data_IF_804178770896
#
_entry.id   IF_804178770896
#
_cell.length_a   1.000
_cell.length_b   1.000
_cell.length_c   1.000
_cell.angle_alpha   90.00
_cell.angle_beta   90.00
_cell.angle_gamma   90.00
#
_symmetry.space_group_name_H-M   'P 1'
#
loop_
_entity.id
_entity.type
_entity.pdbx_description
1 polymer ?
#
# COMPACT_ATOMS: atom_id res chain seq x y z
N UNK A 1 -6.92 7.56 -68.81
CA UNK A 1 -7.86 6.26 -68.24
C UNK A 1 -6.74 4.82 -69.25
N UNK A 2 -5.56 5.01 -67.80
CA UNK A 2 -5.15 3.33 -68.24
C UNK A 2 -5.32 2.30 -67.29
N UNK A 3 -5.90 0.97 -67.38
CA UNK A 3 -5.90 -0.19 -66.40
C UNK A 3 -5.35 -1.07 -66.63
N UNK A 4 -4.29 -1.57 -65.97
CA UNK A 4 -3.42 -3.06 -66.24
C UNK A 4 -3.22 -3.64 -64.35
N UNK A 5 -3.88 -4.31 -64.15
CA UNK A 5 -3.94 -5.89 -63.84
C UNK A 5 -2.54 -6.45 -62.76
N UNK A 6 -4.10 -7.06 -61.66
CA UNK A 6 -3.47 -7.40 -60.74
C UNK A 6 -2.72 -8.67 -61.01
N UNK A 7 -1.80 -8.73 -60.51
CA UNK A 7 -1.23 -10.72 -60.26
C UNK A 7 -0.95 -11.05 -59.21
N UNK A 8 -1.96 -11.41 -58.76
CA UNK A 8 -1.79 -12.67 -57.71
C UNK A 8 -1.19 -14.02 -58.05
N UNK A 9 0.13 -13.90 -57.21
CA UNK A 9 1.39 -15.09 -57.13
C UNK A 9 0.63 -15.98 -56.01
N UNK A 10 -0.19 -16.96 -55.82
CA UNK A 10 -0.09 -18.60 -55.58
C UNK A 10 1.01 -19.13 -54.66
N UNK A 11 1.27 -18.83 -53.88
CA UNK A 11 2.09 -20.14 -53.18
C UNK A 11 1.20 -21.22 -52.07
N UNK A 12 1.84 -22.06 -52.75
CA UNK A 12 0.83 -23.48 -52.37
C UNK A 12 2.37 -24.10 -52.12
N UNK A 13 2.53 -24.32 -50.79
CA UNK A 13 4.25 -24.91 -50.61
C UNK A 13 3.70 -25.87 -49.66
N UNK A 14 3.24 -27.23 -49.36
CA UNK A 14 2.88 -28.16 -48.41
C UNK A 14 4.36 -28.80 -48.62
N UNK A 15 4.99 -28.14 -46.97
CA UNK A 15 5.65 -29.73 -46.24
C UNK A 15 4.85 -30.13 -45.09
N UNK A 16 4.45 -31.49 -45.24
CA UNK A 16 4.71 -32.70 -44.53
C UNK A 16 4.81 -32.18 -42.66
N UNK A 17 3.63 -33.09 -42.31
CA UNK A 17 3.45 -33.88 -40.74
C UNK A 17 4.30 -34.80 -40.54
N UNK A 18 5.37 -34.54 -39.90
CA UNK A 18 6.19 -36.00 -38.87
C UNK A 18 5.47 -36.18 -38.03
N UNK A 19 4.38 -36.92 -37.87
CA UNK A 19 4.24 -37.36 -36.73
C UNK A 19 5.12 -38.87 -35.95
N UNK A 20 5.61 -38.40 -35.12
CA UNK A 20 6.44 -39.64 -34.53
C UNK A 20 5.68 -39.61 -33.18
N UNK A 21 5.22 -41.00 -32.84
CA UNK A 21 4.50 -41.38 -31.38
C UNK A 21 5.38 -42.25 -31.00
N UNK A 22 4.87 -42.08 -29.31
CA UNK A 22 5.41 -43.21 -28.52
C UNK A 22 4.36 -42.98 -27.40
N UNK A 23 3.64 -44.29 -27.03
CA UNK A 23 2.91 -44.07 -25.35
C UNK A 23 3.06 -45.70 -25.67
N UNK A 24 3.92 -45.82 -23.80
CA UNK A 24 3.21 -47.20 -23.31
C UNK A 24 2.25 -47.49 -22.82
N UNK A 25 1.30 -48.61 -23.43
CA UNK A 25 0.29 -48.91 -22.94
C UNK A 25 0.04 -49.73 -21.27
N UNK A 26 -0.87 -49.11 -20.63
CA UNK A 26 -1.16 -49.49 -19.22
C UNK A 26 -1.20 -51.28 -18.88
N UNK A 27 -1.02 -51.31 -17.66
CA UNK A 27 -1.45 -52.55 -17.52
C UNK A 27 -1.39 -52.93 -15.95
N UNK A 28 -2.65 -53.27 -15.97
CA UNK A 28 -3.82 -53.14 -14.68
C UNK A 28 -3.16 -54.35 -14.21
N UNK A 29 -3.19 -54.31 -12.42
CA UNK A 29 -3.01 -55.55 -11.59
C UNK A 29 -3.73 -54.87 -10.40
N UNK A 30 -5.02 -55.05 -10.15
CA UNK A 30 -6.01 -55.39 -9.39
C UNK A 30 -5.71 -56.32 -8.24
N UNK A 31 -5.34 -55.67 -6.75
CA UNK A 31 -5.70 -56.31 -5.82
C UNK A 31 -6.02 -55.53 -4.24
N UNK A 32 -7.02 -56.34 -3.68
CA UNK A 32 -8.27 -55.86 -2.94
C UNK A 32 -7.71 -56.38 -1.74
N UNK A 33 -7.99 -55.58 -0.79
CA UNK A 33 -8.03 -55.55 0.58
C UNK A 33 -8.06 -54.57 1.65
N UNK A 34 -8.70 -53.72 2.27
CA UNK A 34 -9.40 -53.77 3.19
C UNK A 34 -8.39 -52.99 4.54
N UNK A 35 -8.61 -51.94 5.02
CA UNK A 35 -8.98 -51.47 6.50
C UNK A 35 -8.44 -50.64 7.76
N UNK A 36 -9.04 -49.45 7.75
CA UNK A 36 -8.89 -48.80 8.81
C UNK A 36 -7.51 -49.04 9.59
N UNK A 37 -7.38 -48.10 10.34
CA UNK A 37 -7.43 -47.48 11.77
C UNK A 37 -7.31 -45.85 12.27
N UNK A 38 -7.99 -45.38 12.12
CA UNK A 38 -7.85 -43.70 12.84
C UNK A 38 -8.20 -44.00 14.11
N UNK A 39 -6.92 -42.99 14.81
CA UNK A 39 -7.41 -43.15 16.46
C UNK A 39 -7.61 -41.92 16.61
N UNK A 40 -8.39 -41.96 17.19
CA UNK A 40 -8.77 -40.99 17.90
C UNK A 40 -9.13 -41.29 19.52
N UNK A 41 -8.83 -40.73 20.07
CA UNK A 41 -8.51 -40.62 21.56
C UNK A 41 -9.62 -39.38 22.43
N UNK A 42 -10.94 -39.64 23.06
CA UNK A 42 -11.41 -38.99 23.20
C UNK A 42 -11.53 -39.32 25.06
N UNK A 43 -11.86 -39.23 25.97
CA UNK A 43 -12.35 -39.47 27.60
C UNK A 43 -11.20 -38.89 28.26
N UNK A 44 -11.28 -38.11 29.39
CA UNK A 44 -12.89 -37.76 30.70
C UNK A 44 -12.64 -36.48 31.15
N UNK A 45 -13.94 -36.06 31.76
CA UNK A 45 -15.01 -35.19 32.57
C UNK A 45 -13.57 -35.55 34.37
N UNK A 46 -13.35 -34.12 34.65
CA UNK A 46 -14.47 -34.12 35.75
C UNK A 46 -13.99 -32.65 36.34
N UNK A 47 -14.76 -31.90 36.54
CA UNK A 47 -14.31 -30.49 37.89
C UNK A 47 -15.52 -30.75 38.86
N UNK A 48 -15.65 -29.87 39.79
CA UNK A 48 -14.85 -28.88 40.76
C UNK A 48 -14.55 -28.90 41.98
N UNK A 49 -13.62 -28.52 42.74
CA UNK A 49 -13.72 -28.28 43.84
C UNK A 49 -13.11 -26.55 44.32
N UNK A 50 -13.98 -25.93 45.37
CA UNK A 50 -14.32 -25.04 46.17
C UNK A 50 -13.74 -24.89 47.35
N UNK A 51 -13.25 -24.13 47.91
CA UNK A 51 -13.07 -23.44 49.38
C UNK A 51 -11.80 -22.50 49.98
N UNK A 52 -12.01 -21.11 49.36
CA UNK A 52 -12.70 -20.24 50.55
C UNK A 52 -12.02 -20.84 52.23
N UNK A 53 -11.15 -19.58 52.59
CA UNK A 53 -11.94 -18.65 53.82
C UNK A 53 -10.34 -17.47 53.74
N UNK A 54 -10.44 -16.31 53.58
CA UNK A 54 -11.17 -15.10 54.63
C UNK A 54 -9.83 -14.96 55.57
N UNK A 55 -10.29 -13.52 56.40
CA UNK A 55 -10.14 -13.26 57.86
C UNK A 55 -8.27 -12.62 57.53
N UNK A 56 -7.79 -10.77 57.89
CA UNK A 56 -8.08 -9.88 58.07
C UNK A 56 -7.27 -10.16 59.57
N UNK A 57 -6.37 -9.18 59.22
CA UNK A 57 -5.78 -8.53 60.39
C UNK A 57 -4.65 -7.11 60.27
N UNK A 58 -5.15 -6.17 60.51
CA UNK A 58 -3.74 -5.28 61.06
C UNK A 58 -3.53 -5.53 61.85
N UNK A 59 -2.36 -4.52 62.41
CA UNK A 59 -2.21 -3.64 63.52
C UNK A 59 -1.31 -2.52 62.95
N UNK A 60 -1.87 -1.64 63.18
CA UNK A 60 -0.90 -0.21 63.66
C UNK A 60 -0.30 -0.53 64.22
N UNK A 61 1.05 0.90 64.24
CA UNK A 61 1.71 1.12 65.42
C UNK A 61 2.31 2.38 64.45
N UNK A 62 1.59 4.05 65.64
CA UNK A 62 2.06 4.85 65.41
C UNK A 62 3.38 4.98 66.49
N UNK A 63 4.51 5.73 66.32
CA UNK A 63 4.01 7.45 67.03
C UNK A 63 5.20 8.35 66.82
N UNK A 64 5.23 9.74 66.59
CA UNK A 64 5.91 10.75 66.55
C UNK A 64 7.66 11.05 66.28
N UNK A 65 7.52 12.02 65.55
CA UNK A 65 7.37 13.81 65.60
C UNK A 65 9.15 14.17 66.19
N UNK A 66 9.53 14.71 65.26
CA UNK A 66 9.89 16.05 65.96
C UNK A 66 10.70 16.82 64.32
N UNK A 67 10.51 17.67 64.73
CA UNK A 67 10.68 19.20 63.99
C UNK A 67 12.04 19.84 63.58
N UNK A 68 12.53 20.24 62.89
CA UNK A 68 13.04 21.71 63.01
C UNK A 68 12.88 21.91 61.24
N UNK A 69 13.21 23.47 61.08
CA UNK A 69 12.62 23.86 59.52
C UNK A 69 14.27 24.47 59.64
N UNK A 70 15.08 24.25 58.36
CA UNK A 70 15.18 25.50 57.70
C UNK A 70 15.33 25.34 55.83
N UNK A 71 15.17 26.40 55.17
CA UNK A 71 14.87 26.34 53.73
C UNK A 71 16.39 26.04 53.14
N UNK A 72 16.05 25.36 52.14
CA UNK A 72 16.64 25.98 50.59
C UNK A 72 15.46 25.28 49.28
N UNK A 73 15.23 26.47 48.69
CA UNK A 73 14.47 26.59 47.57
C UNK A 73 14.53 25.26 46.17
N UNK A 74 13.38 24.90 46.02
CA UNK A 74 13.58 24.39 44.77
C UNK A 74 12.02 24.27 44.13
N UNK A 75 11.97 25.35 43.31
CA UNK A 75 10.75 25.60 42.68
C UNK A 75 9.75 24.63 41.94
N UNK A 76 8.20 24.39 42.55
CA UNK A 76 7.74 23.43 41.15
C UNK A 76 7.35 24.23 40.09
N UNK A 77 8.23 24.31 38.98
CA UNK A 77 7.93 24.01 37.69
C UNK A 77 6.18 23.51 36.95
N UNK A 78 4.96 24.57 37.23
CA UNK A 78 4.23 24.88 36.85
C UNK A 78 4.05 26.02 35.91
N UNK A 79 4.90 25.33 34.87
CA UNK A 79 4.81 26.43 33.55
C UNK A 79 3.56 26.03 32.57
N UNK A 80 2.40 26.72 33.22
CA UNK A 80 1.40 26.93 31.98
C UNK A 80 1.43 26.71 30.66
N UNK A 81 0.23 25.54 30.53
CA UNK A 81 -0.10 25.31 29.09
C UNK A 81 -1.86 25.78 29.04
N UNK A 82 -1.75 27.22 29.28
CA UNK A 82 -3.64 27.79 29.04
C UNK A 82 -3.37 28.65 28.79
N UNK A 83 -3.27 29.04 27.27
CA UNK A 83 -3.88 30.57 27.03
C UNK A 83 -3.93 30.30 25.47
N UNK A 84 -5.34 30.08 25.11
CA UNK A 84 -5.96 30.40 23.76
C UNK A 84 -5.36 29.22 22.41
N UNK A 85 -5.95 28.23 22.51
CA UNK A 85 -6.84 27.57 21.21
C UNK A 85 -7.88 28.29 20.98
N UNK A 86 -8.17 29.10 20.57
CA UNK A 86 -9.34 29.84 19.80
C UNK A 86 -10.19 28.48 19.21
N UNK A 87 -11.38 28.32 19.62
CA UNK A 87 -12.15 27.31 18.76
C UNK A 87 -12.30 28.35 16.79
N UNK A 88 -10.58 27.82 16.57
CA UNK A 88 -10.96 28.33 15.17
C UNK A 88 -11.76 27.00 14.43
N UNK A 89 -12.62 26.74 13.77
CA UNK A 89 -13.19 25.75 12.51
C UNK A 89 -11.91 25.27 11.72
N UNK A 90 -10.74 25.10 12.38
CA UNK A 90 -9.89 25.14 12.02
C UNK A 90 -9.73 23.80 11.08
N UNK A 91 -9.53 23.65 10.12
CA UNK A 91 -9.84 22.69 9.13
C UNK A 91 -8.54 21.66 9.16
N UNK A 92 -9.17 19.99 10.28
CA UNK A 92 -8.01 18.77 10.37
C UNK A 92 -7.35 19.05 9.13
N UNK A 93 -5.72 18.64 9.57
CA UNK A 93 -5.10 18.44 8.96
C UNK A 93 -4.76 17.10 8.00
N UNK A 94 -5.11 17.24 7.00
CA UNK A 94 -5.23 16.05 5.89
C UNK A 94 -4.16 15.33 5.60
N UNK A 95 -3.13 16.09 5.79
CA UNK A 95 -1.43 15.62 5.86
C UNK A 95 -0.66 16.27 6.79
N UNK A 96 0.08 14.91 7.37
CA UNK A 96 1.27 16.30 7.85
C UNK A 96 2.37 14.65 8.87
N UNK A 97 3.39 15.32 9.24
CA UNK A 97 4.34 13.98 10.59
C UNK A 97 3.52 13.76 11.53
N UNK A 98 3.44 12.63 12.06
CA UNK A 98 2.98 12.21 12.85
C UNK A 98 4.39 11.97 13.92
N UNK A 99 3.82 13.01 14.84
CA UNK A 99 4.72 13.18 16.27
C UNK A 99 4.96 12.66 17.32
N UNK A 100 3.61 12.11 17.47
CA UNK A 100 3.67 11.60 18.61
C UNK A 100 2.49 10.77 18.31
N UNK A 101 1.92 9.68 19.01
CA UNK A 101 0.56 8.66 19.10
C UNK A 101 0.58 8.03 20.87
N UNK A 102 -0.54 8.83 21.32
CA UNK A 102 -0.41 8.43 23.13
C UNK A 102 -2.25 7.57 22.91
N UNK A 103 -1.92 6.22 22.90
CA UNK A 103 -2.88 5.63 23.52
C UNK A 103 -3.64 6.10 24.90
N UNK A 104 -4.86 7.33 24.57
CA UNK A 104 -4.95 6.93 25.72
C UNK A 104 -6.58 6.32 25.99
N UNK A 105 -7.75 7.07 26.97
CA UNK A 105 -8.79 6.16 27.92
C UNK A 105 -9.77 6.22 26.70
N UNK A 106 -9.84 7.35 26.19
CA UNK A 106 -11.19 7.48 25.05
C UNK A 106 -10.82 7.44 23.65
N UNK A 107 -9.57 7.53 23.47
CA UNK A 107 -9.32 7.44 22.08
C UNK A 107 -7.77 6.87 22.12
N UNK A 108 -7.40 7.07 20.78
CA UNK A 108 -5.95 7.29 20.58
C UNK A 108 -5.76 8.95 20.28
N UNK A 109 -4.62 9.37 20.88
CA UNK A 109 -4.24 10.81 20.56
C UNK A 109 -3.36 10.83 19.61
N UNK A 110 -3.60 11.88 18.39
CA UNK A 110 -2.10 11.66 17.30
C UNK A 110 -2.03 13.58 17.56
N UNK A 111 -0.83 14.00 17.66
CA UNK A 111 0.14 15.37 16.86
C UNK A 111 0.38 15.21 15.69
N UNK A 112 0.10 15.78 15.07
CA UNK A 112 0.35 16.04 13.66
C UNK A 112 0.76 17.31 13.56
N UNK A 113 1.70 17.19 12.80
CA UNK A 113 2.94 18.47 12.14
C UNK A 113 2.02 18.84 11.03
N UNK A 114 1.26 19.84 10.56
CA UNK A 114 1.21 20.21 9.01
C UNK A 114 2.13 20.82 8.19
N UNK A 115 1.60 21.18 7.37
CA UNK A 115 2.64 21.90 5.91
C UNK A 115 3.16 23.29 6.46
N UNK A 116 2.69 24.34 7.13
CA UNK A 116 2.87 25.06 8.06
C UNK A 116 3.79 24.94 9.40
N UNK A 117 3.85 23.66 9.65
CA UNK A 117 4.79 23.48 11.25
C UNK A 117 4.16 23.34 11.77
N UNK A 118 2.52 23.68 11.90
CA UNK A 118 1.43 23.85 13.17
C UNK A 118 1.39 22.57 13.64
N UNK A 119 1.77 22.53 14.99
CA UNK A 119 0.86 21.14 15.64
C UNK A 119 -0.24 20.99 16.08
N UNK A 120 -0.95 20.01 15.57
CA UNK A 120 -2.40 19.53 15.63
C UNK A 120 -2.59 18.33 16.51
N UNK A 121 -3.76 18.69 17.69
CA UNK A 121 -4.40 17.44 18.67
C UNK A 121 -5.31 16.86 17.92
N UNK A 122 -4.79 15.49 17.53
CA UNK A 122 -6.18 14.93 16.64
C UNK A 122 -6.50 13.58 17.02
N UNK A 123 -7.90 13.34 17.63
CA UNK A 123 -8.56 12.05 18.08
C UNK A 123 -8.59 11.39 16.75
N UNK A 124 -8.14 9.90 16.92
CA UNK A 124 -8.07 8.77 16.10
C UNK A 124 -8.36 7.58 16.93
N UNK A 125 -8.79 6.30 15.92
CA UNK A 125 -9.09 5.23 16.45
C UNK A 125 -8.27 4.45 16.93
N UNK A 126 -8.37 3.34 18.00
CA UNK A 126 -7.47 2.69 18.85
C UNK A 126 -6.24 2.32 18.04
N UNK A 127 -6.99 1.57 16.55
CA UNK A 127 -6.51 0.60 15.91
C UNK A 127 -4.61 1.73 15.18
N UNK A 128 -5.01 2.74 15.27
CA UNK A 128 -4.38 3.72 14.67
C UNK A 128 -2.93 3.66 15.75
N UNK A 129 -3.28 3.87 16.99
CA UNK A 129 -2.27 3.63 18.25
C UNK A 129 -1.63 2.03 18.28
N UNK A 130 -2.43 0.72 17.99
CA UNK A 130 -1.40 -0.38 17.86
C UNK A 130 -0.85 -0.14 16.96
N UNK A 131 -0.59 0.53 15.96
CA UNK A 131 0.18 0.17 14.87
C UNK A 131 1.66 1.23 14.80
N UNK A 132 1.65 2.00 16.15
CA UNK A 132 2.45 3.33 16.38
C UNK A 132 3.61 3.12 15.98
N UNK A 133 4.75 2.07 15.58
CA UNK A 133 5.47 2.42 15.21
C UNK A 133 5.74 2.45 13.63
N UNK A 134 4.99 2.15 12.81
CA UNK A 134 4.33 2.40 11.61
C UNK A 134 4.01 3.83 11.16
N UNK A 135 3.96 4.60 12.00
CA UNK A 135 3.54 5.86 11.77
C UNK A 135 3.89 7.47 12.29
N UNK A 136 4.69 6.74 13.88
CA UNK A 136 5.74 7.78 14.47
C UNK A 136 6.89 8.29 13.58
N UNK A 137 7.27 9.40 13.59
CA UNK A 137 8.20 10.68 12.51
C UNK A 137 7.70 9.74 11.17
N UNK A 138 6.64 9.36 10.32
CA UNK A 138 5.89 9.43 9.44
C UNK A 138 5.40 11.00 8.72
N UNK A 139 5.79 11.44 8.01
CA UNK A 139 4.61 11.67 7.19
C UNK A 139 3.37 10.79 6.62
N UNK A 140 2.47 11.36 6.73
CA UNK A 140 1.13 10.26 6.60
C UNK A 140 -0.05 11.36 5.91
N UNK A 141 -1.30 10.55 5.01
CA UNK A 141 -2.57 11.32 4.93
C UNK A 141 -3.76 10.11 5.73
N UNK A 142 -4.18 11.44 6.35
CA UNK A 142 -5.18 11.09 8.06
C UNK A 142 -6.41 11.07 7.21
N UNK A 143 -7.58 10.00 7.26
CA UNK A 143 -8.85 9.84 6.81
C UNK A 143 -9.90 10.41 8.17
N UNK A 144 -10.58 11.21 8.04
CA UNK A 144 -11.28 11.49 8.97
C UNK A 144 -12.96 10.62 8.88
N UNK A 145 -13.40 10.17 9.65
CA UNK A 145 -14.79 9.81 9.57
C UNK A 145 -15.70 10.78 11.34
N UNK A 146 -16.94 10.52 11.05
CA UNK A 146 -17.51 11.27 12.55
C UNK A 146 -18.00 9.94 13.19
N UNK A 147 -16.75 9.71 14.22
CA UNK A 147 -17.73 8.44 15.49
C UNK A 147 -18.19 8.60 16.57
N UNK A 148 -18.71 7.81 17.43
CA UNK A 148 -19.26 8.33 18.79
C UNK A 148 -17.96 7.55 19.50
N UNK A 149 -17.72 8.92 20.56
CA UNK A 149 -16.72 8.74 21.53
C UNK A 149 -17.11 8.73 23.02
N UNK A 150 -16.42 7.82 23.75
CA UNK A 150 -17.18 7.89 25.28
C UNK A 150 -16.91 9.62 25.82
N UNK A 151 -17.47 9.88 26.40
CA UNK A 151 -17.14 11.20 27.23
C UNK A 151 -16.47 11.27 28.60
N UNK A 152 -16.13 10.43 28.63
CA UNK A 152 -15.51 10.22 30.08
C UNK A 152 -15.01 8.88 30.63
N UNK A 153 -13.73 8.41 30.51
CA UNK A 153 -12.72 7.81 31.20
C UNK A 153 -13.02 6.88 32.41
N UNK A 154 -13.93 6.68 33.19
CA UNK A 154 -14.82 6.15 34.10
C UNK A 154 -16.21 5.88 34.30
N UNK A 155 -16.48 4.77 34.97
CA UNK A 155 -17.78 4.73 35.48
C UNK A 155 -18.50 5.72 36.06
N UNK A 156 -19.49 6.49 36.02
CA UNK A 156 -20.37 7.22 36.25
C UNK A 156 -20.47 8.53 37.10
N UNK A 157 -20.99 9.73 36.73
CA UNK A 157 -22.11 9.84 35.60
C UNK A 157 -21.79 9.35 34.45
N UNK A 158 -21.20 8.39 33.75
CA UNK A 158 -20.39 8.25 32.39
C UNK A 158 -21.15 7.35 31.33
N UNK A 159 -21.61 7.97 30.18
CA UNK A 159 -21.90 7.18 29.27
C UNK A 159 -22.86 7.32 28.26
N UNK A 160 -22.69 9.07 27.98
CA UNK A 160 -23.28 9.41 26.45
C UNK A 160 -21.84 9.65 25.80
N UNK A 161 -22.52 9.30 24.53
CA UNK A 161 -21.36 9.26 23.13
C UNK A 161 -21.60 10.69 22.63
N UNK A 162 -20.26 10.93 22.55
CA UNK A 162 -20.72 12.42 21.79
C UNK A 162 -19.90 11.99 20.42
N UNK A 163 -20.17 12.82 18.72
CA UNK A 163 -20.05 12.54 17.78
C UNK A 163 -18.86 13.35 17.72
N UNK A 164 -17.47 13.13 17.23
CA UNK A 164 -16.21 13.63 17.06
C UNK A 164 -16.29 13.06 15.78
N UNK A 165 -15.31 14.02 15.03
CA UNK A 165 -14.62 13.71 14.33
C UNK A 165 -13.19 13.46 14.19
N UNK A 166 -12.79 12.15 14.00
CA UNK A 166 -11.89 11.19 14.66
C UNK A 166 -10.71 10.70 13.21
N UNK A 167 -9.50 10.43 13.43
CA UNK A 167 -8.86 9.50 12.52
C UNK A 167 -9.00 8.14 12.17
N UNK A 168 -9.89 7.79 11.46
CA UNK A 168 -10.11 6.09 11.45
C UNK A 168 -9.31 5.43 10.60
N UNK A 169 -8.51 6.25 9.13
CA UNK A 169 -7.38 5.22 8.44
C UNK A 169 -6.60 6.65 8.27
N UNK A 170 -4.83 6.23 8.47
CA UNK A 170 -4.08 6.70 8.55
C UNK A 170 -3.09 5.95 7.72
N UNK A 171 -2.22 6.88 6.45
CA UNK A 171 -1.88 6.10 5.43
C UNK A 171 -0.18 7.13 5.21
N UNK A 172 0.89 6.09 6.02
CA UNK A 172 2.07 6.30 5.46
C UNK A 172 2.71 7.13 3.63
N UNK A 173 2.54 8.36 3.72
CA UNK A 173 2.97 9.00 3.08
C UNK A 173 4.89 9.05 2.44
N UNK A 174 5.06 7.43 2.05
CA UNK A 174 6.51 7.83 1.54
C UNK A 174 6.84 9.02 0.36
N UNK A 175 7.89 9.99 0.95
CA UNK A 175 8.27 11.07 0.58
C UNK A 175 8.00 10.86 -1.42
N UNK A 176 8.35 9.84 -1.72
CA UNK A 176 8.16 9.81 -3.01
C UNK A 176 6.55 9.42 -3.39
N UNK A 177 5.76 9.83 -2.55
CA UNK A 177 3.95 9.57 -2.96
C UNK A 177 3.42 10.63 -3.04
N UNK A 178 4.28 11.77 -2.97
CA UNK A 178 4.03 13.90 -2.75
C UNK A 178 4.42 14.47 -2.94
N UNK A 179 5.53 14.25 -3.98
CA UNK A 179 6.63 14.63 -4.74
C UNK A 179 6.89 13.79 -5.92
N UNK A 180 5.96 13.86 -7.19
CA UNK A 180 6.69 14.51 -8.28
C UNK A 180 6.72 16.36 -7.69
N UNK A 181 7.89 16.56 -8.18
CA UNK A 181 8.35 17.71 -7.55
C UNK A 181 9.76 17.99 -6.96
N UNK A 182 10.83 17.57 -7.83
CA UNK A 182 11.95 18.06 -7.21
C UNK A 182 13.02 17.16 -6.40
N UNK A 183 14.06 16.75 -7.35
CA UNK A 183 15.60 16.76 -7.58
C UNK A 183 16.09 15.69 -6.06
N UNK A 184 15.95 14.83 -6.04
CA UNK A 184 17.77 14.40 -6.09
C UNK A 184 18.04 13.13 -6.25
N UNK A 185 19.19 12.58 -7.10
CA UNK A 185 19.31 11.89 -8.32
C UNK A 185 20.24 10.30 -6.82
N UNK A 186 19.22 9.52 -6.82
CA UNK A 186 20.33 8.29 -6.68
C UNK A 186 18.78 7.46 -6.24
N UNK A 187 18.63 6.19 -7.19
CA UNK A 187 18.08 4.94 -6.83
C UNK A 187 16.54 4.60 -6.20
N UNK A 188 15.72 4.97 -7.37
CA UNK A 188 14.27 4.65 -7.20
C UNK A 188 14.18 3.73 -8.64
N UNK A 189 14.51 3.21 -9.14
CA UNK A 189 15.15 2.32 -10.34
C UNK A 189 13.53 1.17 -10.64
N UNK A 190 12.93 1.10 -9.87
CA UNK A 190 11.76 0.10 -10.39
C UNK A 190 10.27 0.60 -10.39
N UNK A 191 10.00 1.97 -10.87
CA UNK A 191 9.26 2.82 -11.42
C UNK A 191 9.02 3.65 -11.82
N UNK A 192 8.47 4.32 -13.66
CA UNK A 192 8.51 5.32 -14.03
C UNK A 192 6.89 5.66 -14.48
N UNK A 193 6.79 7.03 -14.22
CA UNK A 193 5.51 6.99 -15.10
C UNK A 193 5.78 8.21 -16.24
N UNK A 194 4.68 7.80 -17.14
CA UNK A 194 4.91 8.61 -18.74
C UNK A 194 3.69 9.17 -18.56
N UNK A 195 3.61 10.68 -19.82
CA UNK A 195 2.41 10.87 -19.93
C UNK A 195 2.18 12.42 -21.07
N UNK A 196 0.83 11.63 -21.17
CA UNK A 196 0.68 12.93 -22.61
C UNK A 196 -0.64 14.01 -22.35
N UNK A 197 -0.98 13.60 -21.16
CA UNK A 197 -2.14 14.47 -21.06
C UNK A 197 -3.90 13.78 -20.75
N UNK A 198 -3.53 12.89 -21.49
CA UNK A 198 -4.61 12.03 -22.08
C UNK A 198 -4.30 10.62 -21.15
N UNK A 199 -3.20 10.10 -21.32
CA UNK A 199 -2.94 9.04 -20.97
C UNK A 199 -2.02 9.64 -19.74
N UNK A 200 -2.07 8.12 -18.66
CA UNK A 200 -1.19 8.42 -17.75
C UNK A 200 -0.68 6.99 -17.64
N UNK A 201 0.42 6.63 -17.85
CA UNK A 201 1.23 4.99 -17.61
C UNK A 201 2.02 4.78 -16.52
N UNK A 202 2.11 4.07 -15.76
CA UNK A 202 2.94 3.49 -14.74
C UNK A 202 3.82 2.31 -14.84
N UNK A 203 4.93 2.25 -15.05
CA UNK A 203 5.82 0.87 -15.36
C UNK A 203 6.09 0.70 -14.10
N UNK A 204 6.42 -0.22 -13.49
CA UNK A 204 6.93 -1.04 -12.54
C UNK A 204 7.60 -1.98 -12.27
N UNK A 205 8.57 -2.62 -11.60
CA UNK A 205 9.36 -3.78 -11.69
C UNK A 205 10.38 -3.68 -12.85
N UNK A 206 10.89 -2.29 -13.30
CA UNK A 206 11.25 -2.17 -14.14
C UNK A 206 12.90 -2.53 -14.47
N UNK A 207 13.64 -2.31 -13.04
CA UNK A 207 14.74 -3.54 -12.58
C UNK A 207 14.87 -4.99 -13.59
N UNK A 208 13.72 -5.78 -12.77
CA UNK A 208 13.07 -6.74 -13.13
C UNK A 208 14.32 -7.39 -15.17
N UNK A 209 13.88 -6.45 -15.81
CA UNK A 209 15.04 -6.69 -17.03
C UNK A 209 17.20 -6.50 -16.85
N UNK A 210 17.24 -7.36 -16.62
CA UNK A 210 18.72 -7.51 -17.08
C UNK A 210 19.58 -7.20 -18.14
N UNK A 211 18.52 -6.98 -19.04
CA UNK A 211 19.59 -6.42 -20.47
C UNK A 211 19.21 -7.55 -21.83
N UNK A 212 19.18 -8.37 -21.05
CA UNK A 212 18.60 -9.69 -22.14
C UNK A 212 17.60 -9.44 -22.68
N UNK A 213 17.61 -9.49 -24.38
CA UNK A 213 16.52 -9.17 -25.07
C UNK A 213 15.25 -10.37 -24.55
N UNK A 214 13.67 -9.93 -24.97
CA UNK A 214 12.91 -10.85 -24.56
C UNK A 214 12.69 -10.99 -23.09
N UNK A 215 13.44 -10.77 -22.19
CA UNK A 215 13.32 -11.29 -20.61
C UNK A 215 12.49 -9.86 -20.10
N UNK A 216 12.72 -9.48 -18.62
CA UNK A 216 11.72 -8.77 -17.74
C UNK A 216 10.72 -9.29 -17.38
N UNK A 217 9.78 -8.66 -16.58
CA UNK A 217 8.86 -9.24 -15.91
C UNK A 217 7.75 -8.00 -14.71
N UNK A 218 8.33 -6.32 -16.13
CA UNK A 218 7.99 -5.65 -16.45
C UNK A 218 6.29 -4.96 -15.99
N UNK A 219 5.84 -4.66 -14.74
CA UNK A 219 3.85 -3.97 -14.81
C UNK A 219 3.88 -3.15 -15.64
N UNK A 220 2.31 -2.65 -15.73
CA UNK A 220 1.68 -1.86 -16.34
C UNK A 220 0.54 -1.23 -15.88
N UNK A 221 0.74 -0.34 -15.47
CA UNK A 221 -0.60 0.30 -15.15
C UNK A 221 -1.07 1.55 -16.24
N UNK A 222 -2.03 1.77 -17.29
CA UNK A 222 -2.27 2.69 -18.08
C UNK A 222 -3.96 2.96 -17.36
N UNK A 223 -4.01 4.48 -17.26
CA UNK A 223 -5.31 5.40 -16.45
C UNK A 223 -5.80 6.38 -17.96
N UNK A 224 -6.63 6.51 -18.70
CA UNK A 224 -7.42 7.81 -18.96
C UNK A 224 -7.65 8.60 -18.11
N UNK A 225 -8.41 10.15 -18.96
CA UNK A 225 -8.68 10.99 -18.55
C UNK A 225 -9.87 10.81 -17.28
N UNK A 226 -10.35 9.52 -17.71
CA UNK A 226 -11.72 9.50 -16.89
C UNK A 226 -11.49 8.52 -15.39
N UNK A 227 -10.23 8.51 -15.27
CA UNK A 227 -9.90 7.69 -14.37
C UNK A 227 -9.99 6.05 -14.71
N UNK A 228 -10.53 5.68 -15.90
CA UNK A 228 -10.75 3.90 -16.01
C UNK A 228 -9.28 3.65 -16.20
N UNK A 229 -8.85 2.69 -15.86
CA UNK A 229 -7.30 2.30 -15.52
C UNK A 229 -7.43 0.53 -16.08
N UNK A 230 -6.16 0.24 -16.44
CA UNK A 230 -6.40 -1.34 -17.24
C UNK A 230 -4.29 -1.59 -16.22
N UNK A 231 -4.37 -2.71 -15.85
CA UNK A 231 -3.25 -3.36 -15.31
C UNK A 231 -2.61 -4.56 -15.90
N UNK A 232 -1.47 -4.62 -16.43
CA UNK A 232 -0.65 -5.90 -16.75
C UNK A 232 0.29 -6.12 -16.04
N UNK A 233 0.70 -7.57 -16.17
CA UNK A 233 1.77 -8.23 -15.68
C UNK A 233 2.77 -8.98 -16.64
N UNK A 234 4.17 -9.48 -16.23
CA UNK A 234 4.72 -10.23 -16.83
C UNK A 234 5.26 -9.64 -18.27
N UNK A 235 5.45 -7.84 -18.49
CA UNK A 235 5.87 -7.54 -19.59
C UNK A 235 7.47 -7.23 -19.85
N UNK A 236 7.57 -8.30 -20.97
CA UNK A 236 8.84 -8.17 -21.65
C UNK A 236 10.06 -7.15 -22.32
N UNK A 237 10.78 -6.97 -22.09
CA UNK A 237 11.56 -6.03 -22.63
C UNK A 237 12.87 -6.22 -23.73
N UNK A 238 12.50 -5.20 -24.74
CA UNK A 238 13.48 -6.19 -25.74
C UNK A 238 13.93 -4.69 -26.64
N UNK A 239 15.64 -4.30 -26.29
CA UNK A 239 16.27 -3.04 -27.19
C UNK A 239 17.15 -3.56 -28.48
N UNK A 240 17.05 -2.48 -29.55
CA UNK A 240 17.39 -3.02 -30.88
C UNK A 240 17.47 -1.39 -31.23
N UNK A 241 18.35 -0.84 -31.88
CA UNK A 241 18.47 0.33 -33.14
C UNK A 241 18.39 1.13 -32.70
N UNK A 242 18.49 1.63 -31.15
CA UNK A 242 18.54 2.89 -30.39
C UNK A 242 17.24 2.88 -30.09
N UNK A 243 16.24 2.07 -29.73
CA UNK A 243 14.86 2.23 -29.46
C UNK A 243 14.79 0.66 -28.50
N UNK A 244 13.96 0.72 -27.14
CA UNK A 244 13.80 -0.36 -26.72
C UNK A 244 12.07 -0.13 -26.27
N UNK A 245 11.52 -1.17 -26.30
CA UNK A 245 9.95 -1.93 -26.47
C UNK A 245 9.95 -2.79 -25.41
N UNK A 246 9.02 -2.17 -24.80
CA UNK A 246 8.31 -3.36 -23.49
C UNK A 246 6.66 -3.82 -24.33
N UNK A 247 6.67 -5.16 -24.28
CA UNK A 247 5.29 -5.87 -24.72
C UNK A 247 4.90 -6.22 -23.26
N UNK A 248 3.10 -6.25 -23.92
CA UNK A 248 2.33 -7.21 -23.02
C UNK A 248 1.04 -7.92 -23.97
N UNK A 249 0.85 -8.95 -23.25
CA UNK A 249 -0.54 -9.44 -23.79
C UNK A 249 -1.40 -9.78 -22.70
N UNK A 250 -2.64 -9.65 -23.27
CA UNK A 250 -4.30 -9.69 -21.89
C UNK A 250 -4.53 -10.37 -23.53
N UNK A 251 -5.38 -11.82 -23.14
CA UNK A 251 -6.11 -12.55 -24.40
C UNK A 251 -5.20 -12.43 -25.57
N UNK A 252 -6.57 -11.39 -27.24
CA UNK A 252 -6.08 -11.59 -28.07
C UNK A 252 -5.37 -9.82 -28.59
N UNK A 253 -5.30 -8.64 -27.62
CA UNK A 253 -4.53 -7.68 -27.24
C UNK A 253 -2.82 -7.61 -26.67
N UNK A 254 -2.62 -6.72 -27.38
CA UNK A 254 -0.96 -6.73 -27.43
C UNK A 254 -1.03 -5.02 -27.38
N UNK A 255 0.06 -5.25 -26.38
CA UNK A 255 -0.21 -3.71 -25.57
C UNK A 255 1.79 -3.77 -25.74
N UNK A 256 1.99 -2.51 -26.59
CA UNK A 256 3.25 -2.05 -27.17
C UNK A 256 3.69 -0.87 -26.52
N UNK A 257 4.64 -0.64 -25.65
CA UNK A 257 5.47 0.79 -25.63
C UNK A 257 6.54 0.72 -25.76
N UNK A 258 6.77 1.73 -26.44
CA UNK A 258 8.45 1.90 -27.81
C UNK A 258 8.67 3.00 -27.10
N UNK A 259 9.81 3.18 -26.34
CA UNK A 259 10.70 3.92 -26.02
C UNK A 259 12.27 4.02 -26.52
N UNK A 260 12.66 5.54 -27.15
CA UNK A 260 14.05 6.14 -27.32
C UNK A 260 14.70 5.77 -27.22
N UNK A 261 16.28 5.33 -27.24
CA UNK A 261 17.39 5.29 -26.35
C UNK A 261 17.98 7.13 -26.79
N UNK A 262 17.78 8.02 -25.90
CA UNK A 262 18.69 8.76 -25.88
C UNK A 262 19.53 9.35 -24.68
N UNK A 263 20.53 10.13 -25.64
CA UNK A 263 21.59 10.60 -24.12
C UNK A 263 21.32 10.91 -22.98
N UNK A 264 20.07 12.03 -23.33
CA UNK A 264 19.32 12.93 -22.49
C UNK A 264 18.47 12.03 -21.70
N UNK A 265 17.93 10.59 -22.07
CA UNK A 265 16.65 9.97 -20.88
C UNK A 265 15.73 10.48 -21.28
N UNK A 266 15.07 11.97 -22.34
CA UNK A 266 13.97 12.87 -22.23
C UNK A 266 13.38 12.29 -23.22
N UNK A 267 13.44 11.25 -24.55
CA UNK A 267 12.73 10.89 -25.42
C UNK A 267 11.10 10.75 -25.32
N UNK A 268 10.38 10.95 -25.99
CA UNK A 268 9.52 10.85 -25.94
C UNK A 268 8.84 8.99 -26.44
N UNK A 269 7.95 8.71 -25.55
CA UNK A 269 7.87 7.35 -25.89
C UNK A 269 5.98 7.11 -26.71
N UNK A 270 6.03 6.13 -27.11
CA UNK A 270 4.79 5.84 -27.89
C UNK A 270 3.85 4.38 -27.30
N UNK A 271 2.96 4.28 -26.71
CA UNK A 271 2.01 3.47 -26.60
C UNK A 271 1.18 2.54 -27.86
N UNK A 272 1.29 1.67 -28.17
CA UNK A 272 0.13 1.10 -29.45
C UNK A 272 -0.39 0.35 -28.37
N UNK A 273 -1.97 0.23 -28.70
CA UNK A 273 -2.81 -1.47 -28.36
C UNK A 273 -2.90 -1.74 -30.09
N UNK A 274 -2.76 -3.38 -30.12
CA UNK A 274 -3.21 -3.98 -31.28
C UNK A 274 -4.08 -4.95 -30.44
N UNK A 275 -5.56 -5.11 -31.15
CA UNK A 275 -6.02 -6.54 -31.38
C UNK A 275 -6.09 -7.41 -32.31
N UNK A 276 -5.62 -8.70 -32.08
CA UNK A 276 -5.14 -9.00 -33.64
C UNK A 276 -4.08 -8.55 -34.38
N UNK A 277 -4.20 -8.03 -35.53
CA UNK A 277 -3.45 -7.47 -36.48
C UNK A 277 -3.69 -6.20 -36.57
N UNK A 278 -5.13 -5.50 -35.94
CA UNK A 278 -5.25 -4.19 -36.14
C UNK A 278 -4.67 -3.43 -34.66
N UNK A 279 -4.73 -2.17 -35.21
CA UNK A 279 -4.03 -1.05 -34.71
C UNK A 279 -5.44 -0.48 -33.94
N UNK A 280 -5.91 -0.57 -32.74
CA UNK A 280 -7.08 -0.24 -31.85
C UNK A 280 -6.71 1.11 -31.60
N UNK A 281 -5.16 1.48 -30.77
CA UNK A 281 -4.89 2.73 -30.23
C UNK A 281 -3.71 2.72 -30.55
N UNK A 282 -3.43 4.43 -30.16
CA UNK A 282 -1.90 4.50 -30.52
C UNK A 282 -1.70 6.29 -29.46
N UNK A 283 -1.07 6.34 -28.45
CA UNK A 283 -0.84 7.39 -27.52
C UNK A 283 0.59 7.36 -27.74
N UNK A 284 1.04 8.97 -28.60
CA UNK A 284 2.40 9.43 -28.93
C UNK A 284 2.53 10.66 -27.21
N UNK A 285 3.36 10.97 -27.25
CA UNK A 285 4.42 12.25 -26.69
C UNK A 285 4.29 11.83 -25.30
N UNK A 286 4.53 10.74 -25.09
CA UNK A 286 4.55 10.60 -23.90
C UNK A 286 5.87 10.49 -22.97
N UNK A 287 5.52 11.71 -22.19
CA UNK A 287 6.89 11.99 -21.59
C UNK A 287 6.93 11.68 -20.20
N UNK A 288 8.09 11.56 -19.90
CA UNK A 288 8.39 11.16 -18.49
C UNK A 288 7.63 11.90 -17.58
N UNK A 289 7.03 11.80 -16.83
CA UNK A 289 6.85 12.84 -15.71
C UNK A 289 7.69 12.90 -14.23
N UNK A 290 8.78 13.86 -13.68
CA UNK A 290 9.42 14.05 -12.79
C UNK A 290 8.76 14.43 -11.67
#
# INVERSE_FOLDING_TARGET
MKKLILTTSLFLSCISLVSCGNAPKDMFKEDSSNTVTQSQREISSVAPREQEDKQESSPESETQEDENNKEEEKTPVRKNLDKNTKRDGSKKPKLGIVKELVNGDLMCYVTLVDKKGIEHNVGASFDICADEKKFVNKKVRAVYEIQSVSDCESAEPCGKTRKESIITKMQVVSEGSERRSSSDNSKSGNSQTLSNGKWTITLSNTDSWNGVNGTGNVNYQGCDTNGKCLKLTGGKVSCRDGKCVTGWKNGDYVYILEQPITEDGNSTSTLRVRKDNTEILKATDLKLLN
#
